data_IF_390187925121
#
_entry.id   IF_390187925121
#
_cell.length_a   1.000
_cell.length_b   1.000
_cell.length_c   1.000
_cell.angle_alpha   90.00
_cell.angle_beta   90.00
_cell.angle_gamma   90.00
#
_symmetry.space_group_name_H-M   'P 1'
#
loop_
_entity.id
_entity.type
_entity.pdbx_description
1 polymer ?
#
# COMPACT_ATOMS: atom_id res chain seq x y z
N UNK A 1 -62.69 -42.76 53.75
CA UNK A 1 -63.52 -41.59 52.71
C UNK A 1 -62.20 -42.05 51.47
N UNK A 2 -62.25 -42.63 50.45
CA UNK A 2 -62.95 -43.00 49.83
C UNK A 2 -62.76 -42.01 48.65
N UNK A 3 -62.37 -42.61 47.19
CA UNK A 3 -63.05 -42.19 45.59
C UNK A 3 -62.08 -41.10 45.22
N UNK A 4 -60.96 -41.52 44.54
CA UNK A 4 -60.92 -40.95 42.82
C UNK A 4 -59.70 -41.25 42.42
N UNK A 5 -59.23 -42.14 41.43
CA UNK A 5 -60.00 -43.48 40.41
C UNK A 5 -59.84 -42.21 39.42
N UNK A 6 -58.83 -42.54 38.47
CA UNK A 6 -58.71 -42.24 36.71
C UNK A 6 -57.34 -41.65 37.17
N UNK A 7 -55.91 -41.61 35.58
CA UNK A 7 -56.26 -42.25 34.69
C UNK A 7 -54.72 -42.47 34.26
N UNK A 8 -54.25 -43.86 34.21
CA UNK A 8 -53.53 -44.60 33.16
C UNK A 8 -53.63 -44.19 31.74
N UNK A 9 -53.38 -42.78 31.77
CA UNK A 9 -52.69 -42.88 30.00
C UNK A 9 -51.47 -42.58 29.41
N UNK A 10 -50.93 -44.24 29.17
CA UNK A 10 -49.85 -44.21 28.10
C UNK A 10 -49.63 -43.08 27.41
N UNK A 11 -48.65 -42.37 27.60
CA UNK A 11 -47.87 -42.06 25.55
C UNK A 11 -46.23 -42.37 26.13
N UNK A 12 -46.37 -43.05 25.01
CA UNK A 12 -44.64 -44.21 24.82
C UNK A 12 -44.49 -42.56 23.87
N UNK A 13 -43.11 -42.24 24.44
CA UNK A 13 -42.09 -41.89 23.61
C UNK A 13 -40.72 -41.43 24.08
N UNK A 14 -39.82 -41.91 23.82
CA UNK A 14 -38.51 -41.90 23.22
C UNK A 14 -37.64 -40.39 23.31
N UNK A 15 -37.68 -39.92 24.28
CA UNK A 15 -37.28 -38.45 24.59
C UNK A 15 -36.91 -37.93 25.90
N UNK A 16 -36.28 -39.02 26.45
CA UNK A 16 -35.70 -38.60 27.59
C UNK A 16 -34.37 -39.31 28.03
N UNK A 17 -33.54 -39.57 26.26
CA UNK A 17 -32.35 -39.58 26.21
C UNK A 17 -31.30 -39.16 25.29
N UNK A 18 -32.06 -38.09 24.78
CA UNK A 18 -30.73 -36.86 24.18
C UNK A 18 -30.38 -35.97 25.10
N UNK A 19 -30.57 -35.77 26.34
CA UNK A 19 -29.74 -34.22 26.39
C UNK A 19 -28.52 -34.68 27.14
N UNK A 20 -27.77 -35.70 27.59
CA UNK A 20 -26.52 -36.27 28.51
C UNK A 20 -25.64 -37.06 27.52
N UNK A 21 -25.04 -36.45 27.02
CA UNK A 21 -24.02 -36.92 26.12
C UNK A 21 -23.62 -36.29 25.24
N UNK A 22 -23.00 -35.33 25.11
CA UNK A 22 -21.47 -34.76 24.14
C UNK A 22 -20.78 -34.33 24.41
N UNK A 23 -20.18 -35.55 25.68
CA UNK A 23 -18.93 -35.49 25.77
C UNK A 23 -17.70 -34.63 24.13
N UNK A 24 -17.51 -33.89 23.98
CA UNK A 24 -16.51 -33.71 22.73
C UNK A 24 -15.34 -34.48 22.71
N UNK A 25 -15.02 -35.28 21.89
CA UNK A 25 -13.91 -36.13 22.19
C UNK A 25 -12.87 -35.13 22.18
N UNK A 26 -11.53 -35.23 23.13
CA UNK A 26 -10.64 -34.19 22.75
C UNK A 26 -9.97 -34.61 21.42
N UNK A 27 -10.26 -35.58 20.64
CA UNK A 27 -10.10 -35.59 18.98
C UNK A 27 -10.79 -34.84 18.42
N UNK A 28 -12.09 -34.80 18.75
CA UNK A 28 -12.28 -33.50 17.49
C UNK A 28 -12.18 -32.09 18.02
N UNK A 29 -12.03 -31.58 19.76
CA UNK A 29 -11.26 -30.18 19.78
C UNK A 29 -10.03 -30.06 19.03
N UNK A 30 -9.07 -31.22 18.97
CA UNK A 30 -8.12 -31.62 17.83
C UNK A 30 -8.06 -31.31 16.42
N UNK A 31 -8.93 -32.25 15.88
CA UNK A 31 -9.18 -32.13 14.95
C UNK A 31 -10.07 -30.28 14.17
N UNK A 32 -10.76 -29.72 15.14
CA UNK A 32 -11.04 -28.76 14.84
C UNK A 32 -10.06 -27.15 15.08
N UNK A 33 -9.15 -27.69 15.89
CA UNK A 33 -7.83 -26.69 16.10
C UNK A 33 -7.11 -27.21 14.93
N UNK A 34 -6.39 -28.33 14.54
CA UNK A 34 -5.72 -28.36 12.99
C UNK A 34 -7.01 -27.94 12.18
N UNK A 35 -8.06 -27.66 11.87
CA UNK A 35 -8.88 -27.16 10.87
C UNK A 35 -8.62 -26.08 11.03
N UNK A 36 -8.64 -25.14 12.42
CA UNK A 36 -8.42 -23.54 12.39
C UNK A 36 -7.05 -23.25 12.09
N UNK A 37 -5.98 -23.84 12.22
CA UNK A 37 -5.08 -23.54 11.89
C UNK A 37 -4.42 -24.00 10.76
N UNK A 38 -5.01 -24.82 9.69
CA UNK A 38 -5.13 -25.06 8.41
C UNK A 38 -5.82 -23.95 7.76
N UNK A 39 -6.82 -23.31 8.52
CA UNK A 39 -7.54 -22.11 8.13
C UNK A 39 -6.56 -20.92 7.73
N UNK A 40 -6.03 -20.44 8.83
CA UNK A 40 -4.79 -19.11 9.46
C UNK A 40 -3.97 -19.84 8.94
N UNK A 41 -3.39 -20.47 8.13
CA UNK A 41 -1.86 -20.74 7.34
C UNK A 41 -2.31 -21.36 6.43
N UNK A 42 -3.84 -21.25 5.28
CA UNK A 42 -3.85 -20.87 4.23
C UNK A 42 -3.77 -19.35 4.21
N UNK A 43 -2.32 -19.11 3.41
CA UNK A 43 -2.23 -17.79 2.78
C UNK A 43 -3.16 -17.93 1.83
N UNK A 44 -3.43 -16.38 1.42
CA UNK A 44 -4.09 -16.09 0.10
C UNK A 44 -3.14 -15.88 -0.75
N UNK A 45 -2.51 -17.29 -1.45
CA UNK A 45 -1.84 -17.62 -2.48
C UNK A 45 -2.49 -17.37 -3.82
N UNK A 46 -3.08 -16.44 -4.43
CA UNK A 46 -3.49 -16.23 -6.00
C UNK A 46 -4.42 -16.61 -5.70
N UNK A 47 -5.78 -15.53 -5.50
CA UNK A 47 -7.08 -15.52 -6.13
C UNK A 47 -6.71 -13.65 -6.72
N UNK A 48 -5.57 -13.25 -7.22
CA UNK A 48 -5.26 -11.91 -7.78
C UNK A 48 -6.19 -12.53 -9.51
N UNK A 49 -7.02 -11.67 -9.26
CA UNK A 49 -8.00 -12.18 -10.89
C UNK A 49 -7.11 -11.08 -11.02
N UNK A 50 -6.20 -11.32 -11.91
CA UNK A 50 -5.22 -10.45 -12.87
C UNK A 50 -6.68 -9.39 -13.78
N UNK A 51 -6.42 -8.24 -13.31
CA UNK A 51 -7.17 -7.61 -13.67
C UNK A 51 -6.29 -6.67 -14.61
N UNK A 52 -6.12 -7.28 -15.87
CA UNK A 52 -5.68 -6.16 -16.97
C UNK A 52 -6.62 -5.47 -17.84
N UNK A 53 -6.49 -4.65 -17.12
CA UNK A 53 -7.20 -3.00 -17.39
C UNK A 53 -6.36 -2.87 -18.77
N UNK A 54 -7.16 -2.84 -20.28
CA UNK A 54 -6.95 -2.87 -21.41
C UNK A 54 -6.26 -1.48 -21.39
N UNK A 55 -5.79 -0.64 -20.53
CA UNK A 55 -5.44 0.75 -20.91
C UNK A 55 -4.21 0.90 -20.39
N UNK A 56 -2.95 1.35 -20.93
CA UNK A 56 -1.62 1.09 -20.37
C UNK A 56 -1.44 2.23 -18.82
N UNK A 57 -2.66 2.27 -18.55
CA UNK A 57 -2.22 3.30 -17.03
C UNK A 57 -1.89 2.44 -15.78
N UNK A 58 -0.72 2.78 -15.25
CA UNK A 58 -0.61 2.15 -13.85
C UNK A 58 -1.45 2.85 -12.88
N UNK A 59 -2.77 1.98 -13.00
CA UNK A 59 -3.67 2.22 -11.69
C UNK A 59 -3.26 1.52 -10.27
N UNK A 60 -2.41 3.29 -9.60
CA UNK A 60 -2.27 2.87 -8.11
C UNK A 60 -3.29 2.31 -7.22
N UNK A 61 -3.17 0.63 -6.85
CA UNK A 61 -4.17 0.15 -5.89
C UNK A 61 -4.12 0.97 -4.39
N UNK A 62 -6.08 1.35 -4.71
CA UNK A 62 -6.01 2.41 -3.56
C UNK A 62 -6.26 1.14 -2.17
N UNK A 63 -4.82 0.59 -1.68
CA UNK A 63 -4.72 -0.46 -0.92
C UNK A 63 -4.45 0.95 0.66
N UNK A 64 -5.24 0.08 1.80
CA UNK A 64 -4.98 0.57 3.12
C UNK A 64 -3.50 0.62 3.09
N UNK A 65 -2.47 1.21 3.04
CA UNK A 65 -1.46 1.50 3.66
C UNK A 65 -0.91 1.05 5.01
N UNK A 66 -1.20 -0.30 5.31
CA UNK A 66 0.02 -0.67 6.55
C UNK A 66 1.50 -0.53 6.05
N UNK A 67 2.70 -0.27 7.13
CA UNK A 67 3.82 -0.49 6.93
C UNK A 67 3.94 -1.67 6.89
N UNK A 68 3.38 -2.33 6.46
CA UNK A 68 3.96 -3.72 6.07
C UNK A 68 3.95 -4.18 4.62
N UNK A 69 3.19 -3.35 4.22
CA UNK A 69 2.26 -3.91 2.87
C UNK A 69 3.41 -2.65 1.82
N UNK A 70 4.29 -1.83 2.21
CA UNK A 70 4.73 -0.42 2.08
C UNK A 70 6.39 -0.90 1.80
N UNK A 71 6.61 -2.05 2.46
CA UNK A 71 7.72 -2.76 2.17
C UNK A 71 8.45 -3.39 0.91
N UNK A 72 9.64 -3.19 0.43
CA UNK A 72 10.37 -3.70 -0.84
C UNK A 72 10.07 -5.52 -0.64
N UNK A 73 10.05 -5.96 0.55
CA UNK A 73 9.84 -7.39 0.32
C UNK A 73 8.59 -7.92 -0.19
N UNK A 74 7.02 -6.57 0.23
CA UNK A 74 5.77 -7.35 -0.28
C UNK A 74 5.13 -6.61 -1.24
N UNK A 75 6.24 -5.40 -1.86
CA UNK A 75 5.67 -4.75 -3.41
C UNK A 75 6.78 -5.27 -3.82
N UNK A 76 6.85 -6.06 -5.33
CA UNK A 76 8.20 -6.66 -5.61
C UNK A 76 8.24 -5.36 -6.63
N UNK A 77 7.23 -5.42 -7.47
CA UNK A 77 6.69 -4.37 -8.73
C UNK A 77 6.81 -2.58 -8.46
N UNK A 78 7.09 -2.08 -7.20
CA UNK A 78 7.10 -1.04 -6.79
C UNK A 78 6.52 -0.02 -7.05
N UNK A 79 5.36 -1.10 -6.77
CA UNK A 79 3.84 -0.14 -7.37
C UNK A 79 3.62 1.21 -6.41
N UNK A 80 3.15 2.62 -7.03
CA UNK A 80 2.55 3.58 -5.59
C UNK A 80 1.30 3.06 -4.98
N UNK A 81 1.83 3.77 -3.64
CA UNK A 81 0.36 3.34 -2.50
C UNK A 81 -0.60 4.92 -2.70
N UNK A 82 -1.54 4.65 -2.76
CA UNK A 82 -2.29 5.73 -2.13
C UNK A 82 -3.50 5.39 -1.44
N UNK A 83 -3.42 6.55 -0.14
CA UNK A 83 -4.31 6.52 0.79
C UNK A 83 -4.75 7.74 0.93
N UNK A 84 -5.98 8.17 0.63
CA UNK A 84 -6.64 9.24 1.22
C UNK A 84 -7.16 9.05 2.90
N UNK A 85 -6.91 10.27 3.86
CA UNK A 85 -7.16 10.32 4.95
C UNK A 85 -8.23 11.16 5.55
N UNK A 86 -9.36 10.52 5.76
CA UNK A 86 -10.35 11.35 6.61
C UNK A 86 -10.19 11.96 7.77
N UNK A 87 -10.63 12.78 8.06
CA UNK A 87 -10.51 13.35 9.36
C UNK A 87 -10.96 13.21 10.79
N UNK A 88 -12.09 11.83 10.44
CA UNK A 88 -12.33 11.48 11.87
C UNK A 88 -11.54 10.15 11.87
N UNK A 89 -10.84 9.74 10.95
CA UNK A 89 -9.74 8.46 11.16
C UNK A 89 -8.70 8.91 11.63
N UNK A 90 -8.53 10.05 11.26
CA UNK A 90 -7.20 10.87 12.15
C UNK A 90 -7.19 11.28 13.26
N UNK A 91 -8.32 11.60 13.88
CA UNK A 91 -8.93 11.73 15.41
C UNK A 91 -9.15 10.90 15.90
N UNK A 92 -9.49 9.73 15.52
CA UNK A 92 -9.58 8.54 16.63
C UNK A 92 -8.00 8.09 16.95
N UNK A 93 -7.04 8.19 15.97
CA UNK A 93 -6.13 7.31 16.06
C UNK A 93 -4.66 8.21 16.51
N UNK A 94 -4.73 9.31 16.30
CA UNK A 94 -3.85 10.47 16.40
C UNK A 94 -3.65 11.33 17.54
N UNK A 95 -2.48 10.91 18.54
CA UNK A 95 -2.52 11.88 19.55
C UNK A 95 -2.38 13.33 19.88
N UNK A 96 -2.04 14.09 18.74
CA UNK A 96 -1.36 14.84 18.24
C UNK A 96 -2.16 15.97 17.54
N UNK A 97 -2.70 17.27 17.98
CA UNK A 97 -3.61 17.70 17.55
C UNK A 97 -3.87 18.41 15.92
N UNK A 98 -5.07 17.90 15.08
CA UNK A 98 -5.18 18.36 14.14
C UNK A 98 -4.54 19.95 13.97
N UNK A 99 -3.52 20.66 12.94
CA UNK A 99 -2.83 21.77 13.41
C UNK A 99 -4.60 22.39 13.09
N UNK A 100 -4.54 23.66 14.13
CA UNK A 100 -5.59 24.44 13.84
C UNK A 100 -5.13 25.63 12.79
N UNK A 101 -4.17 25.82 12.85
CA UNK A 101 -4.07 27.12 11.21
C UNK A 101 -4.18 26.97 10.03
N UNK A 102 -4.45 25.10 9.65
CA UNK A 102 -4.53 25.23 8.27
C UNK A 102 -5.79 24.92 7.79
N UNK A 103 -6.16 25.58 6.62
CA UNK A 103 -7.44 25.68 6.42
C UNK A 103 -7.93 23.97 5.87
N UNK A 104 -9.02 24.32 6.07
CA UNK A 104 -9.90 22.63 5.32
C UNK A 104 -9.67 22.46 4.18
N UNK A 105 -9.81 23.74 3.11
CA UNK A 105 -9.14 23.18 1.85
C UNK A 105 -7.65 22.62 1.84
N UNK A 106 -6.80 23.03 2.50
CA UNK A 106 -5.46 22.76 2.67
C UNK A 106 -5.50 21.10 3.05
N UNK A 107 -6.16 20.66 4.40
CA UNK A 107 -6.13 19.78 4.42
C UNK A 107 -6.46 18.51 3.73
N UNK A 108 -7.43 18.25 3.27
CA UNK A 108 -7.50 17.76 1.67
C UNK A 108 -6.93 17.43 0.39
N UNK A 109 -5.50 17.76 0.91
CA UNK A 109 -4.50 17.92 -0.10
C UNK A 109 -3.72 16.89 0.30
N UNK A 110 -3.24 15.70 -0.92
CA UNK A 110 -2.90 14.62 -1.37
C UNK A 110 -1.14 14.92 -1.45
N UNK A 111 -0.46 14.66 -0.31
CA UNK A 111 0.68 14.42 -0.54
C UNK A 111 1.79 13.54 -1.20
N UNK A 112 2.58 13.87 -1.84
CA UNK A 112 3.36 13.27 -2.66
C UNK A 112 4.66 12.67 -1.87
N UNK A 113 5.28 11.45 -1.02
CA UNK A 113 6.22 11.32 -0.98
C UNK A 113 6.68 10.31 -1.57
N UNK A 114 7.95 11.19 -2.03
CA UNK A 114 9.22 10.40 -3.09
C UNK A 114 10.40 10.65 -2.28
N UNK A 115 11.13 9.58 -3.24
CA UNK A 115 12.54 9.47 -3.06
C UNK A 115 13.13 10.56 -4.34
N UNK A 116 13.99 11.89 -4.29
CA UNK A 116 14.55 12.55 -5.34
C UNK A 116 15.24 11.48 -6.05
N UNK A 117 15.00 11.32 -7.04
CA UNK A 117 15.26 10.69 -8.45
C UNK A 117 16.96 11.16 -8.48
N UNK A 118 18.08 10.83 -9.35
CA UNK A 118 19.20 11.28 -10.05
C UNK A 118 19.00 12.01 -11.08
N UNK A 119 19.59 13.20 -11.33
CA UNK A 119 19.32 13.86 -12.07
C UNK A 119 20.19 12.87 -13.79
N UNK A 120 19.56 12.58 -14.43
CA UNK A 120 20.10 12.35 -15.62
C UNK A 120 20.96 12.95 -16.69
N UNK A 121 21.18 14.55 -16.24
CA UNK A 121 22.61 15.23 -17.08
C UNK A 121 23.74 15.80 -15.75
N UNK A 122 23.55 14.65 -14.86
CA UNK A 122 24.73 14.55 -13.61
C UNK A 122 25.04 12.98 -13.76
N UNK A 123 26.42 12.75 -13.62
CA UNK A 123 26.58 11.73 -13.61
C UNK A 123 27.83 10.88 -12.33
N UNK A 124 27.63 12.54 -11.52
CA UNK A 124 27.98 11.69 -10.11
C UNK A 124 27.31 11.92 -9.44
N UNK A 125 27.35 10.55 -8.14
CA UNK A 125 26.69 10.24 -7.30
C UNK A 125 26.45 10.92 -6.29
N UNK A 126 26.22 12.52 -6.17
CA UNK A 126 25.41 12.98 -5.37
C UNK A 126 24.91 12.45 -3.81
N UNK A 127 26.33 12.43 -2.62
CA UNK A 127 26.33 11.73 -1.77
C UNK A 127 24.78 12.01 -1.16
N UNK A 128 24.09 13.30 -1.37
CA UNK A 128 23.19 13.07 -0.49
C UNK A 128 21.65 12.65 -0.96
N UNK A 129 21.66 12.74 -2.18
CA UNK A 129 20.26 12.65 -3.26
C UNK A 129 20.15 10.73 -2.68
N UNK A 130 19.01 10.34 -2.84
CA UNK A 130 18.15 9.16 -2.53
C UNK A 130 18.49 8.66 -1.32
N UNK A 131 19.07 9.26 -0.27
CA UNK A 131 19.21 9.15 1.21
C UNK A 131 17.83 9.13 2.18
N UNK A 132 17.15 10.62 1.60
CA UNK A 132 15.88 10.90 2.62
C UNK A 132 14.83 10.71 1.43
N UNK A 133 13.63 11.26 1.98
CA UNK A 133 12.42 11.00 1.91
C UNK A 133 12.15 12.46 1.98
N UNK A 134 10.70 12.98 0.81
CA UNK A 134 10.82 14.06 0.91
C UNK A 134 9.25 13.65 0.81
N UNK A 135 8.07 15.09 1.34
CA UNK A 135 7.14 15.36 1.42
C UNK A 135 6.95 16.21 0.68
N UNK A 136 6.20 16.33 -0.53
CA UNK A 136 5.76 17.46 -1.78
C UNK A 136 4.18 17.24 -1.90
N UNK A 137 3.50 18.78 -1.90
CA UNK A 137 1.95 18.85 -2.41
C UNK A 137 2.34 19.63 -3.37
N UNK A 138 0.90 18.97 -4.28
CA UNK A 138 0.65 19.14 -5.97
C UNK A 138 0.06 20.75 -5.87
N UNK A 139 1.22 21.64 -6.28
CA UNK A 139 1.21 22.88 -6.53
C UNK A 139 -0.17 23.44 -7.22
N UNK A 140 -0.99 24.33 -6.75
CA UNK A 140 -2.18 24.06 -7.34
C UNK A 140 -2.37 25.24 -8.93
N UNK A 141 -2.17 26.53 -8.28
CA UNK A 141 -1.73 27.76 -9.60
C UNK A 141 -0.95 28.35 -9.94
N UNK A 142 -0.34 28.90 -11.04
CA UNK A 142 0.65 30.12 -11.00
C UNK A 142 0.30 30.82 -11.96
N UNK A 143 0.21 32.12 -12.04
CA UNK A 143 -0.23 32.91 -12.86
C UNK A 143 0.48 33.82 -13.13
N UNK A 144 0.67 35.09 -13.45
CA UNK A 144 1.50 35.95 -13.55
C UNK A 144 0.76 37.29 -13.60
N UNK A 145 1.75 38.08 -12.66
CA UNK A 145 1.41 39.50 -11.65
C UNK A 145 0.52 40.40 -13.12
N UNK A 146 -0.26 41.17 -13.35
CA UNK A 146 -0.92 41.75 -13.64
C UNK A 146 0.50 43.58 -14.28
N UNK A 147 1.12 43.61 -12.87
CA UNK A 147 1.69 44.68 -13.13
C UNK A 147 3.14 44.69 -13.72
N UNK A 148 4.04 43.91 -12.90
CA UNK A 148 5.52 43.46 -13.37
C UNK A 148 5.57 42.69 -14.27
N UNK A 149 4.53 41.40 -14.37
CA UNK A 149 4.99 40.05 -15.47
C UNK A 149 5.83 39.74 -14.51
N UNK A 150 6.98 40.13 -13.44
CA UNK A 150 7.92 39.14 -13.47
C UNK A 150 7.55 38.70 -12.03
N UNK A 151 7.47 37.12 -12.43
CA UNK A 151 6.99 36.52 -11.05
C UNK A 151 5.81 35.14 -11.36
N UNK A 152 5.97 34.16 -11.19
CA UNK A 152 4.52 33.23 -11.00
C UNK A 152 4.14 33.61 -9.92
N UNK A 153 2.93 34.17 -9.66
CA UNK A 153 2.39 34.80 -7.80
C UNK A 153 1.72 33.56 -8.22
N UNK A 154 1.43 33.10 -6.83
CA UNK A 154 0.13 31.58 -6.23
C UNK A 154 -0.20 32.41 -4.89
N UNK A 155 -1.07 31.70 -4.84
CA UNK A 155 -2.23 31.83 -3.56
C UNK A 155 -1.72 30.78 -2.79
N UNK A 156 -0.74 29.87 -3.04
CA UNK A 156 -0.79 28.58 -2.77
C UNK A 156 0.37 28.60 -1.39
N UNK A 157 0.09 28.28 -0.29
CA UNK A 157 1.01 28.39 0.50
C UNK A 157 1.83 26.79 0.63
N UNK A 158 1.05 26.28 0.34
CA UNK A 158 2.55 24.84 0.39
C UNK A 158 3.02 24.53 -0.91
N UNK A 159 2.68 25.90 -2.02
CA UNK A 159 2.99 25.08 -3.75
C UNK A 159 4.56 24.93 -3.82
N UNK A 160 5.18 25.19 -2.75
CA UNK A 160 7.01 24.95 -2.97
C UNK A 160 7.38 24.18 -1.21
N UNK A 161 6.78 23.58 -1.19
CA UNK A 161 7.67 23.16 0.66
C UNK A 161 7.71 21.75 0.20
N UNK A 162 8.47 21.30 0.57
CA UNK A 162 9.24 20.17 0.37
C UNK A 162 9.50 20.30 1.85
N UNK A 163 9.23 18.64 2.70
CA UNK A 163 9.95 18.22 4.18
C UNK A 163 10.69 16.74 3.58
N UNK A 164 11.52 17.01 4.58
CA UNK A 164 12.57 15.74 4.38
C UNK A 164 13.01 15.33 5.61
N UNK A 165 12.64 14.00 5.32
CA UNK A 165 12.72 12.74 6.29
C UNK A 165 13.67 12.01 5.94
N UNK A 166 14.04 10.86 7.00
CA UNK A 166 15.04 9.90 6.78
C UNK A 166 14.49 8.66 6.64
N UNK A 167 13.13 8.43 7.45
CA UNK A 167 12.79 7.54 6.93
C UNK A 167 10.71 7.49 6.31
N UNK A 168 10.81 6.51 5.28
CA UNK A 168 9.22 6.81 4.68
C UNK A 168 8.39 6.85 6.33
N UNK A 169 8.69 5.72 7.08
CA UNK A 169 7.68 5.67 8.15
C UNK A 169 7.11 6.90 8.93
N UNK A 170 8.49 7.89 9.21
CA UNK A 170 8.17 9.26 10.17
C UNK A 170 7.89 9.94 8.70
N UNK A 171 7.88 10.19 7.36
CA UNK A 171 6.87 11.06 6.47
C UNK A 171 5.54 10.66 6.76
N UNK A 172 5.26 9.21 6.60
CA UNK A 172 3.69 8.77 6.75
C UNK A 172 2.99 9.29 8.07
N UNK A 173 3.80 8.97 8.71
CA UNK A 173 3.49 9.21 10.13
C UNK A 173 2.84 10.92 10.21
N UNK A 174 4.01 11.93 10.08
CA UNK A 174 3.52 13.24 9.88
C UNK A 174 2.48 13.70 9.13
N UNK A 175 2.23 12.80 7.89
CA UNK A 175 1.07 13.20 6.64
C UNK A 175 -0.21 12.30 7.58
N UNK A 176 -0.22 11.57 8.37
CA UNK A 176 -1.07 10.75 9.21
C UNK A 176 -1.73 11.81 10.14
N UNK A 177 -0.45 12.59 10.98
CA UNK A 177 -1.30 13.35 12.12
C UNK A 177 -1.39 14.64 11.60
N UNK A 178 -1.24 15.17 10.44
CA UNK A 178 -1.48 16.67 10.10
C UNK A 178 -2.78 16.21 9.15
N UNK A 179 -3.65 14.69 8.82
CA UNK A 179 -4.67 14.91 8.26
C UNK A 179 -4.53 14.62 7.02
N UNK A 180 -3.58 14.69 5.85
CA UNK A 180 -2.99 14.87 4.54
C UNK A 180 -2.88 13.87 4.06
N UNK A 181 -3.64 13.50 2.78
CA UNK A 181 -4.30 12.75 1.99
C UNK A 181 -2.07 11.89 1.65
N UNK A 182 -2.25 10.80 1.76
CA UNK A 182 -0.74 10.29 1.10
C UNK A 182 -0.55 9.42 -0.22
N UNK A 183 0.37 9.79 -1.29
CA UNK A 183 0.55 9.09 -2.27
C UNK A 183 1.94 8.93 -2.20
N UNK A 184 2.41 7.36 -2.00
CA UNK A 184 3.86 6.80 -2.20
C UNK A 184 4.55 6.41 -3.31
N UNK A 185 4.95 7.09 -3.90
CA UNK A 185 6.39 6.50 -4.84
C UNK A 185 7.23 5.98 -5.11
N UNK A 186 7.58 4.76 -4.93
CA UNK A 186 8.35 3.85 -4.77
C UNK A 186 9.67 4.35 -5.40
N UNK A 187 10.94 4.26 -4.97
CA UNK A 187 12.12 4.66 -5.31
C UNK A 187 12.32 3.41 -6.69
N UNK A 188 12.63 4.10 -7.55
CA UNK A 188 14.09 3.47 -8.92
C UNK A 188 15.36 3.14 -8.42
N UNK A 189 15.88 2.37 -7.59
CA UNK A 189 17.01 2.27 -7.81
C UNK A 189 17.94 1.22 -8.89
N UNK A 190 19.13 1.70 -9.33
CA UNK A 190 19.70 1.42 -10.58
C UNK A 190 19.91 -0.21 -9.79
N UNK A 191 20.41 -1.23 -10.87
CA UNK A 191 20.92 -2.54 -10.41
C UNK A 191 22.45 -2.43 -10.17
N UNK A 192 22.90 -2.73 -9.80
CA UNK A 192 24.56 -3.12 -10.11
C UNK A 192 25.07 -4.10 -10.91
N UNK A 193 25.15 -4.21 -12.27
CA UNK A 193 25.51 -4.95 -13.10
C UNK A 193 26.87 -5.45 -13.14
N UNK A 194 27.46 -6.56 -13.62
CA UNK A 194 28.68 -7.13 -13.89
C UNK A 194 28.81 -6.29 -14.78
N UNK A 195 30.17 -5.33 -15.04
CA UNK A 195 30.67 -4.89 -16.12
C UNK A 195 32.05 -5.54 -16.36
N UNK A 196 32.24 -6.44 -17.01
CA UNK A 196 33.80 -6.66 -17.39
C UNK A 196 34.37 -5.94 -18.69
N UNK A 197 35.16 -5.18 -18.66
CA UNK A 197 35.63 -4.63 -19.58
C UNK A 197 36.07 -5.72 -21.04
N UNK A 198 36.64 -7.45 -20.40
CA UNK A 198 36.92 -8.33 -21.50
C UNK A 198 35.59 -8.43 -22.24
N UNK A 199 34.29 -8.58 -21.35
CA UNK A 199 33.45 -8.67 -22.57
C UNK A 199 33.49 -8.13 -23.69
N UNK A 200 33.73 -6.86 -23.75
CA UNK A 200 34.08 -5.96 -25.32
C UNK A 200 34.73 -6.62 -26.41
N UNK A 201 35.19 -7.89 -25.87
CA UNK A 201 36.27 -8.21 -26.72
C UNK A 201 36.21 -9.96 -26.95
N UNK A 202 34.27 -10.00 -26.29
CA UNK A 202 34.38 -11.83 -26.71
C UNK A 202 33.70 -11.94 -28.38
N UNK A 203 34.42 -12.64 -28.61
CA UNK A 203 33.88 -13.31 -30.29
C UNK A 203 32.37 -13.19 -30.48
N UNK A 204 32.71 -12.91 -31.42
CA UNK A 204 30.84 -12.16 -31.58
C UNK A 204 30.25 -13.47 -32.12
N UNK A 205 30.96 -14.35 -33.20
CA UNK A 205 29.95 -15.17 -34.06
C UNK A 205 31.20 -14.92 -35.64
N UNK A 206 30.53 -15.34 -36.65
CA UNK A 206 30.57 -14.90 -37.78
C UNK A 206 29.72 -14.12 -38.28
N UNK A 207 30.15 -13.37 -39.56
CA UNK A 207 29.61 -12.36 -40.18
C UNK A 207 28.12 -12.88 -40.26
N UNK A 208 26.87 -11.82 -40.62
CA UNK A 208 25.57 -12.55 -40.69
C UNK A 208 25.89 -12.27 -42.66
N UNK A 209 25.24 -13.62 -43.52
CA UNK A 209 25.25 -13.29 -44.82
C UNK A 209 24.95 -12.27 -45.01
N UNK A 210 24.95 -11.14 -46.10
CA UNK A 210 24.10 -10.19 -46.49
C UNK A 210 23.31 -11.11 -47.64
N UNK A 211 22.03 -11.34 -47.39
CA UNK A 211 20.61 -11.24 -48.56
C UNK A 211 21.45 -10.34 -49.50
N UNK A 212 21.52 -10.43 -50.83
CA UNK A 212 21.77 -9.19 -51.29
C UNK A 212 20.34 -9.26 -52.75
N UNK A 213 19.90 -8.75 -51.83
CA UNK A 213 18.55 -8.32 -52.64
C UNK A 213 18.74 -7.80 -54.26
N UNK A 214 18.41 -8.51 -54.90
CA UNK A 214 18.85 -8.84 -56.96
C UNK A 214 17.82 -7.96 -57.09
N UNK A 215 17.90 -6.39 -56.69
CA UNK A 215 17.20 -6.00 -58.06
C UNK A 215 16.76 -5.79 -59.70
#
# INVERSE_FOLDING_TARGET
MALFLLAQKNFSSTTVRRVLKQTVTADKLNQLNEKLLKKLNKRPDTDIAEYTNPTNEIQRERINPDFTTVQFKFNPERVGLRKDYDLSEVAAESQHAVVPHVDEYDRKRVATIYQPSSRACQDTPQIDWGKYWVVSWEPRQFYKSPLMHYGTATNDPFGKHEVKFNTLKSAINMCRDQGFGVDIIMPRHRFHSRQAYIDNFNWKGDPKKEEIDDD
#
